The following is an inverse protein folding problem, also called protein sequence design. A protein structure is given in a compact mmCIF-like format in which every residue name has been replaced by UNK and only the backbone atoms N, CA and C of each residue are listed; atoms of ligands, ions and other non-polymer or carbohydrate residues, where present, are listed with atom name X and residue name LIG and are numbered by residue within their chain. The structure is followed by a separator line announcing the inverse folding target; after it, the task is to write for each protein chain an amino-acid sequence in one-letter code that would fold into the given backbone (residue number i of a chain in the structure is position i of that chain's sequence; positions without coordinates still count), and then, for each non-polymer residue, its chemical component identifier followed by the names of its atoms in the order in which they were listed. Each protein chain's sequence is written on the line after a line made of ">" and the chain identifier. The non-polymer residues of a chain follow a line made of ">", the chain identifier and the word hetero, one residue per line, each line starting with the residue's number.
data_IF_171540339760
#
_entry.id   IF_171540339760
#
_cell.length_a   1.000
_cell.length_b   1.000
_cell.length_c   1.000
_cell.angle_alpha   90.00
_cell.angle_beta   90.00
_cell.angle_gamma   90.00
#
_symmetry.space_group_name_H-M   'P 1'
#
loop_
_entity.id
_entity.type
_entity.pdbx_description
1 polymer ?
#
# COMPACT_ATOMS: atom_id res chain seq x y z
N UNK A 1 0.85 3.18 -4.08
CA UNK A 1 1.24 2.44 -3.06
C UNK A 1 2.00 2.93 -2.58
N UNK A 2 2.92 2.33 -1.49
CA UNK A 2 4.20 2.45 -0.69
C UNK A 2 5.26 1.53 -1.59
N UNK A 3 6.68 2.32 -1.03
CA UNK A 3 7.55 1.05 -1.74
C UNK A 3 8.12 1.28 -3.63
N UNK A 4 6.94 2.12 -4.23
CA UNK A 4 6.68 2.10 -5.93
C UNK A 4 8.11 2.64 -6.46
N UNK A 5 8.99 3.80 -5.34
CA UNK A 5 10.00 4.73 -5.68
C UNK A 5 9.39 5.76 -6.24
N UNK A 6 8.59 6.46 -5.61
CA UNK A 6 8.16 8.05 -5.71
C UNK A 6 9.30 9.16 -5.28
N UNK A 7 9.55 8.89 -4.14
CA UNK A 7 10.60 9.75 -3.60
C UNK A 7 12.13 9.87 -4.17
N UNK A 8 12.57 8.59 -4.93
CA UNK A 8 13.47 8.09 -5.98
C UNK A 8 13.01 8.98 -6.99
N UNK A 9 12.19 9.27 -7.49
CA UNK A 9 12.14 9.86 -9.37
C UNK A 9 12.14 11.03 -8.57
N UNK A 10 11.23 11.56 -7.41
CA UNK A 10 11.39 12.65 -7.55
C UNK A 10 12.76 13.38 -6.77
N UNK A 11 13.63 13.04 -6.11
CA UNK A 11 15.02 13.20 -6.14
C UNK A 11 15.42 12.81 -7.11
N UNK A 12 15.60 12.66 -8.32
CA UNK A 12 16.24 12.36 -9.64
C UNK A 12 15.88 13.58 -10.51
N UNK A 13 14.53 13.70 -10.56
CA UNK A 13 14.11 15.39 -11.13
C UNK A 13 14.54 16.29 -10.67
N UNK A 14 14.74 16.34 -9.27
CA UNK A 14 15.11 17.75 -8.33
C UNK A 14 16.69 17.87 -8.82
N UNK A 15 17.18 16.39 -8.23
CA UNK A 15 18.68 16.69 -9.13
C UNK A 15 19.17 17.32 -10.09
N UNK A 16 18.09 16.86 -11.05
CA UNK A 16 18.44 17.15 -12.79
C UNK A 16 18.02 18.54 -13.14
N UNK A 17 17.04 19.00 -12.64
CA UNK A 17 16.03 20.45 -12.51
C UNK A 17 16.88 21.54 -11.82
N UNK A 18 17.39 21.51 -11.15
CA UNK A 18 17.73 22.15 -9.52
C UNK A 18 18.52 23.27 -10.61
N UNK A 19 19.43 22.73 -11.72
CA UNK A 19 20.35 24.24 -11.91
C UNK A 19 19.56 25.58 -12.79
N UNK A 20 18.43 24.96 -13.16
CA UNK A 20 17.80 25.73 -14.17
C UNK A 20 16.41 26.50 -13.34
N UNK A 21 16.87 27.02 -11.56
CA UNK A 21 15.88 26.88 -11.11
C UNK A 21 16.40 28.43 -9.77
N UNK A 22 16.18 29.48 -9.66
CA UNK A 22 16.88 30.87 -8.91
C UNK A 22 16.95 30.18 -7.12
N UNK A 23 15.37 29.40 -6.90
CA UNK A 23 15.22 28.85 -5.74
C UNK A 23 14.79 27.71 -5.47
N UNK A 24 15.34 26.65 -4.79
CA UNK A 24 15.29 25.36 -4.56
C UNK A 24 14.93 24.67 -3.17
N UNK A 25 13.86 23.96 -3.26
CA UNK A 25 13.65 22.98 -1.73
C UNK A 25 13.56 21.25 -2.07
N UNK A 26 13.80 20.92 -1.31
CA UNK A 26 13.31 19.26 -1.24
C UNK A 26 12.82 18.95 0.05
N UNK A 27 11.60 19.04 0.43
CA UNK A 27 10.99 18.88 1.79
C UNK A 27 10.25 17.40 1.83
N UNK A 28 11.58 16.66 2.55
CA UNK A 28 11.47 15.85 2.88
C UNK A 28 10.54 15.00 3.76
N UNK A 29 9.57 13.61 3.73
CA UNK A 29 9.08 13.02 4.75
C UNK A 29 8.10 13.82 5.21
N UNK A 30 7.08 14.36 4.63
CA UNK A 30 6.20 15.74 4.92
C UNK A 30 5.44 15.59 5.89
N UNK A 31 4.74 14.29 5.98
CA UNK A 31 4.21 13.24 6.86
C UNK A 31 4.73 13.44 8.42
N UNK A 32 5.71 12.95 8.64
CA UNK A 32 6.67 12.70 9.68
C UNK A 32 7.08 14.28 10.24
N UNK A 33 7.54 15.11 9.99
CA UNK A 33 8.02 16.18 10.30
C UNK A 33 7.00 16.72 10.36
N UNK A 34 5.95 16.75 10.02
CA UNK A 34 4.41 18.17 10.58
C UNK A 34 3.79 17.15 11.70
N UNK A 35 4.09 15.89 11.98
CA UNK A 35 3.57 15.02 13.16
C UNK A 35 4.34 15.43 14.42
N UNK A 36 6.08 15.36 14.32
CA UNK A 36 6.58 15.15 14.93
C UNK A 36 7.14 17.12 15.53
N UNK A 37 7.75 18.05 14.84
CA UNK A 37 7.82 19.35 14.57
C UNK A 37 6.96 20.38 14.50
N UNK A 38 5.97 19.95 13.56
CA UNK A 38 4.62 20.84 13.00
C UNK A 38 4.63 21.41 11.77
N UNK A 39 3.59 22.42 10.84
CA UNK A 39 3.67 22.82 9.80
C UNK A 39 4.61 23.82 9.58
N UNK A 40 4.83 24.62 11.24
CA UNK A 40 5.57 25.80 10.95
C UNK A 40 6.74 25.67 10.46
N UNK A 41 7.83 24.83 11.28
CA UNK A 41 9.25 24.36 11.22
C UNK A 41 9.16 23.70 9.67
N UNK A 42 7.81 22.93 8.56
CA UNK A 42 8.20 23.07 7.27
C UNK A 42 8.56 24.10 6.52
N UNK A 43 7.63 24.81 7.33
CA UNK A 43 7.34 26.76 6.16
C UNK A 43 9.01 27.51 6.36
N UNK A 44 9.11 26.91 7.41
CA UNK A 44 10.50 27.55 7.96
C UNK A 44 11.83 27.24 7.50
N UNK A 45 11.43 25.69 7.36
CA UNK A 45 12.41 24.88 6.39
C UNK A 45 12.64 25.30 4.74
N UNK A 46 11.41 25.82 4.27
CA UNK A 46 11.14 25.89 2.96
C UNK A 46 11.60 27.34 2.52
N UNK A 47 11.17 28.21 3.17
CA UNK A 47 11.92 29.43 3.38
C UNK A 47 13.08 29.77 3.34
N UNK A 48 13.96 28.85 3.95
CA UNK A 48 15.73 28.75 4.47
C UNK A 48 16.52 27.90 3.51
N UNK A 49 15.79 27.22 2.85
CA UNK A 49 16.42 26.53 1.51
C UNK A 49 16.23 27.25 0.26
N UNK A 50 15.21 28.08 0.30
CA UNK A 50 15.15 29.11 -0.93
C UNK A 50 16.06 30.19 -0.66
N UNK A 51 15.91 31.06 0.11
CA UNK A 51 16.98 32.29 0.87
C UNK A 51 17.59 31.88 1.89
N UNK A 52 18.74 31.25 1.50
CA UNK A 52 19.74 30.47 2.48
C UNK A 52 20.05 32.08 3.68
N UNK A 53 20.40 33.08 2.80
CA UNK A 53 21.01 34.17 3.52
C UNK A 53 19.49 35.19 4.74
N UNK A 54 18.76 34.68 4.66
CA UNK A 54 17.63 35.09 5.31
C UNK A 54 17.27 34.57 6.53
N UNK A 55 16.95 35.15 7.52
CA UNK A 55 16.35 34.66 8.70
C UNK A 55 14.49 34.84 8.91
N UNK A 56 13.85 33.86 9.24
CA UNK A 56 12.58 33.94 9.46
C UNK A 56 12.17 33.41 10.66
N UNK A 57 11.67 34.44 11.84
CA UNK A 57 10.86 34.48 12.96
C UNK A 57 9.56 34.57 12.87
N UNK A 58 8.78 33.19 12.66
CA UNK A 58 7.41 33.60 12.36
C UNK A 58 6.60 32.18 13.58
N UNK A 59 5.55 32.78 14.10
CA UNK A 59 5.36 31.55 15.13
C UNK A 59 4.18 30.79 15.34
N UNK A 60 2.97 31.40 13.99
CA UNK A 60 2.10 30.61 13.31
C UNK A 60 2.14 30.63 11.48
N UNK A 61 1.00 29.10 11.26
CA UNK A 61 1.02 29.37 10.06
C UNK A 61 0.72 29.89 8.89
N UNK A 62 -0.15 31.02 9.49
CA UNK A 62 -1.03 32.41 8.79
C UNK A 62 0.44 33.46 8.20
N UNK A 63 1.33 33.46 8.90
CA UNK A 63 2.19 34.41 9.37
C UNK A 63 3.32 33.99 8.22
N UNK A 64 3.37 32.85 8.49
CA UNK A 64 4.57 31.72 7.42
C UNK A 64 3.87 31.82 5.64
N UNK A 65 2.64 31.82 5.94
CA UNK A 65 2.04 31.91 4.26
C UNK A 65 2.10 33.36 4.04
N UNK A 66 1.84 34.22 4.51
CA UNK A 66 1.90 36.04 4.04
C UNK A 66 3.38 35.69 3.53
N UNK A 67 4.60 35.11 4.61
CA UNK A 67 5.72 35.55 3.82
C UNK A 67 6.28 34.86 2.51
N UNK A 68 5.90 33.40 2.96
CA UNK A 68 5.68 32.63 1.87
C UNK A 68 5.54 33.09 0.58
N UNK A 69 3.97 33.79 0.49
CA UNK A 69 3.23 34.18 -0.53
C UNK A 69 4.15 35.37 -1.08
N UNK A 70 5.03 36.59 -0.13
CA UNK A 70 5.37 37.61 -0.85
C UNK A 70 6.61 37.46 -1.04
N UNK A 71 7.70 36.20 -0.25
CA UNK A 71 8.83 36.37 -0.82
C UNK A 71 8.98 35.40 -2.47
N UNK A 72 8.06 34.77 -2.30
CA UNK A 72 7.99 33.31 -3.54
C UNK A 72 7.65 33.67 -4.72
N UNK A 73 6.44 34.70 -4.54
CA UNK A 73 5.63 34.95 -5.57
C UNK A 73 6.73 35.65 -7.22
N UNK A 74 8.06 36.35 -7.30
CA UNK A 74 8.47 37.02 -8.23
C UNK A 74 10.15 35.82 -8.26
N UNK A 75 9.59 34.53 -7.88
CA UNK A 75 10.91 33.98 -7.81
C UNK A 75 10.88 32.63 -8.79
N UNK A 76 11.45 32.39 -9.63
CA UNK A 76 11.44 31.04 -10.26
C UNK A 76 11.89 30.21 -9.28
N UNK A 77 11.14 29.22 -8.53
CA UNK A 77 11.65 28.09 -7.86
C UNK A 77 11.81 26.73 -8.15
N UNK A 78 11.78 25.77 -8.11
CA UNK A 78 11.82 24.17 -7.42
C UNK A 78 11.63 23.50 -6.19
N UNK A 79 10.42 23.33 -6.17
CA UNK A 79 9.87 23.11 -4.49
C UNK A 79 9.67 21.62 -4.83
N UNK A 80 10.40 19.83 -3.94
CA UNK A 80 9.77 19.20 -3.93
C UNK A 80 9.28 18.36 -2.22
N UNK A 81 7.76 18.51 -2.70
CA UNK A 81 6.98 17.77 -1.26
C UNK A 81 6.87 16.26 -1.37
N UNK A 82 7.69 15.74 -0.27
CA UNK A 82 7.48 14.08 0.16
C UNK A 82 6.73 14.14 0.64
N UNK A 83 5.82 12.52 0.44
CA UNK A 83 5.14 12.05 1.13
C UNK A 83 4.16 13.06 2.10
N UNK A 84 3.38 13.79 1.10
CA UNK A 84 2.48 14.98 1.28
C UNK A 84 1.07 13.78 1.98
N UNK A 85 0.63 13.82 2.86
CA UNK A 85 -0.76 12.76 3.06
C UNK A 85 -1.99 13.77 3.93
N UNK A 86 -2.10 14.95 3.81
CA UNK A 86 -3.10 15.74 3.68
C UNK A 86 -3.41 17.01 3.28
N UNK A 87 -4.32 17.85 3.03
CA UNK A 87 -4.84 18.89 2.32
C UNK A 87 -3.97 20.32 3.42
N UNK A 88 -3.69 19.65 4.35
CA UNK A 88 -3.07 21.29 5.12
C UNK A 88 -2.14 21.41 4.71
N UNK A 89 -1.75 20.29 4.35
CA UNK A 89 0.23 20.31 4.24
C UNK A 89 0.33 21.22 2.98
N UNK A 90 -0.68 20.91 1.72
CA UNK A 90 -0.34 22.01 0.63
C UNK A 90 -0.96 23.08 0.46
N UNK A 91 -2.03 23.28 1.27
CA UNK A 91 -2.62 24.69 1.85
C UNK A 91 -1.82 25.55 2.73
N UNK A 92 -0.30 24.94 3.23
CA UNK A 92 0.84 25.89 4.02
C UNK A 92 1.56 25.82 3.53
N UNK A 93 2.27 25.34 2.60
CA UNK A 93 3.20 25.33 1.71
C UNK A 93 3.20 25.99 0.29
N UNK A 94 2.04 25.57 -0.49
CA UNK A 94 1.73 25.55 -1.73
C UNK A 94 0.50 26.81 -1.74
N UNK A 95 -0.07 26.90 -0.70
CA UNK A 95 -1.15 28.02 -0.58
C UNK A 95 -2.14 27.74 -1.97
N UNK A 96 -1.87 28.90 -3.05
CA UNK A 96 -2.43 29.56 -4.05
C UNK A 96 -1.50 29.50 -5.28
N UNK A 97 -2.16 29.57 -6.31
CA UNK A 97 -0.79 29.60 -7.83
C UNK A 97 -0.41 30.95 -7.42
N UNK A 98 -0.78 31.88 -6.70
CA UNK A 98 -0.17 33.05 -7.41
C UNK A 98 0.80 33.43 -6.26
N UNK A 99 1.38 32.46 -5.35
CA UNK A 99 2.44 32.39 -4.52
C UNK A 99 3.62 32.23 -5.15
N UNK A 100 3.81 32.06 -5.96
CA UNK A 100 4.86 31.38 -7.41
C UNK A 100 4.95 31.93 -8.39
N UNK A 101 5.98 32.21 -9.02
CA UNK A 101 6.39 33.15 -10.29
C UNK A 101 6.37 32.15 -11.50
N UNK A 102 5.90 32.71 -12.67
CA UNK A 102 5.69 31.85 -13.92
C UNK A 102 6.92 31.25 -13.98
N UNK A 103 6.73 30.03 -14.20
CA UNK A 103 8.08 29.52 -14.91
C UNK A 103 8.59 28.45 -13.56
N UNK A 104 7.90 28.45 -12.61
CA UNK A 104 8.31 27.73 -10.75
C UNK A 104 7.54 26.50 -11.37
N UNK A 105 8.00 25.34 -10.54
CA UNK A 105 7.83 23.98 -10.55
C UNK A 105 7.47 23.34 -9.09
N UNK A 106 6.70 22.89 -9.06
CA UNK A 106 6.07 21.87 -7.31
C UNK A 106 5.81 21.05 -7.98
N UNK A 107 6.88 19.91 -7.25
CA UNK A 107 6.47 18.32 -7.65
C UNK A 107 6.56 17.86 -6.11
N UNK A 108 5.23 17.24 -5.89
CA UNK A 108 4.36 16.78 -5.06
C UNK A 108 4.15 15.12 -5.57
N UNK A 109 4.95 14.60 -3.88
CA UNK A 109 4.48 12.71 -3.78
C UNK A 109 3.43 12.47 -3.18
N UNK A 110 2.33 11.87 -3.24
CA UNK A 110 1.88 11.42 -2.39
C UNK A 110 1.56 9.83 -2.48
N UNK A 111 0.82 9.23 -1.71
CA UNK A 111 0.34 7.73 -1.54
C UNK A 111 -1.15 7.87 -1.69
N UNK A 112 -2.04 9.25 -1.71
CA UNK A 112 -3.47 9.48 -1.62
C UNK A 112 -3.64 9.88 -2.95
N UNK A 113 -4.56 9.81 -4.22
CA UNK A 113 -5.03 10.10 -4.98
C UNK A 113 -5.89 11.49 -4.91
N UNK A 114 -6.85 10.89 -4.22
CA UNK A 114 -7.82 11.82 -3.84
C UNK A 114 -7.14 13.49 -3.07
N UNK A 115 -6.16 13.68 -2.75
CA UNK A 115 -5.40 14.74 -2.25
C UNK A 115 -4.89 15.80 -3.68
N UNK A 116 -4.94 15.05 -4.57
CA UNK A 116 -4.69 15.24 -5.88
C UNK A 116 -5.75 16.14 -6.46
N UNK A 117 -6.59 15.30 -6.53
CA UNK A 117 -7.92 16.11 -6.87
C UNK A 117 -8.59 17.09 -6.55
N UNK A 118 -8.02 16.72 -5.41
CA UNK A 118 -8.81 17.83 -4.17
C UNK A 118 -8.35 19.14 -3.91
N UNK A 119 -6.93 19.33 -4.50
CA UNK A 119 -6.51 20.32 -4.99
C UNK A 119 -5.98 21.15 -5.95
N UNK A 120 -6.97 20.31 -7.00
CA UNK A 120 -6.89 21.03 -8.23
C UNK A 120 -5.33 20.98 -8.43
N UNK A 121 -4.52 20.09 -8.38
CA UNK A 121 -2.93 19.59 -9.49
C UNK A 121 -3.13 19.97 -10.65
N UNK A 122 -2.10 20.47 -11.54
CA UNK A 122 -2.32 20.37 -12.78
C UNK A 122 -2.00 19.22 -13.79
N UNK A 123 -0.69 18.47 -13.27
CA UNK A 123 -0.68 17.20 -13.89
C UNK A 123 -0.38 15.60 -13.14
N UNK A 124 -0.57 14.75 -13.77
CA UNK A 124 -0.54 13.74 -12.32
C UNK A 124 0.33 12.12 -13.33
N UNK A 125 1.66 11.95 -12.40
CA UNK A 125 2.15 11.06 -13.09
C UNK A 125 1.78 9.48 -11.75
N UNK A 126 1.31 8.52 -12.44
CA UNK A 126 1.42 7.26 -11.67
C UNK A 126 2.46 6.49 -12.35
N UNK A 127 3.16 6.17 -10.92
CA UNK A 127 4.44 5.27 -11.27
C UNK A 127 3.49 3.66 -11.57
N UNK A 128 4.08 2.98 -12.11
CA UNK A 128 3.69 1.45 -12.08
C UNK A 128 4.86 0.56 -11.49
N UNK A 129 4.53 -0.51 -11.16
CA UNK A 129 5.68 -1.51 -10.64
C UNK A 129 6.80 -1.69 -12.05
N UNK A 130 8.04 -1.87 -11.61
CA UNK A 130 9.11 -2.39 -12.49
C UNK A 130 8.93 -3.65 -13.73
N UNK A 131 8.65 -3.77 -14.87
CA UNK A 131 8.80 -4.73 -15.65
C UNK A 131 9.71 -5.70 -15.22
N UNK A 132 9.51 -6.93 -15.72
CA UNK A 132 10.35 -8.07 -15.15
C UNK A 132 12.02 -8.14 -15.68
N UNK A 133 12.36 -7.22 -16.61
CA UNK A 133 13.95 -7.23 -17.11
C UNK A 133 14.30 -6.23 -15.75
N UNK A 134 13.54 -5.19 -15.83
CA UNK A 134 14.37 -3.69 -14.79
C UNK A 134 14.18 -4.28 -13.46
N UNK A 135 13.03 -5.21 -12.98
CA UNK A 135 13.21 -5.46 -11.28
C UNK A 135 14.33 -6.75 -10.99
N UNK A 136 14.52 -7.89 -11.98
CA UNK A 136 15.75 -8.74 -12.29
C UNK A 136 16.84 -7.62 -12.55
N UNK A 137 17.11 -6.86 -12.93
CA UNK A 137 18.48 -5.65 -13.17
C UNK A 137 18.27 -5.23 -11.74
N UNK A 138 17.65 -4.77 -11.00
CA UNK A 138 17.44 -3.61 -10.09
C UNK A 138 17.80 -4.80 -8.60
N UNK A 139 17.41 -6.22 -8.60
CA UNK A 139 17.77 -6.95 -7.90
C UNK A 139 19.18 -7.59 -7.83
N UNK A 140 19.27 -7.64 -8.86
CA UNK A 140 20.89 -8.38 -8.87
C UNK A 140 21.92 -7.14 -8.99
N UNK A 141 21.54 -5.96 -9.01
CA UNK A 141 22.60 -4.35 -8.85
C UNK A 141 22.76 -5.05 -7.01
N UNK A 142 21.92 -4.84 -6.21
CA UNK A 142 21.67 -4.89 -4.75
C UNK A 142 21.92 -6.32 -4.54
N UNK A 143 21.92 -7.16 -5.02
CA UNK A 143 22.39 -8.76 -4.63
C UNK A 143 23.67 -8.82 -4.82
N UNK A 144 24.49 -8.62 -5.92
CA UNK A 144 25.82 -8.84 -6.24
C UNK A 144 26.64 -7.98 -6.47
N UNK A 145 26.29 -6.06 -6.56
CA UNK A 145 26.84 -5.31 -6.53
C UNK A 145 27.25 -5.12 -7.93
N UNK A 146 26.35 -6.02 -9.20
CA UNK A 146 26.52 -6.16 -10.72
C UNK A 146 24.89 -5.48 -11.09
N UNK A 147 24.90 -5.26 -12.47
CA UNK A 147 23.84 -5.80 -13.17
C UNK A 147 23.71 -6.71 -14.10
N UNK A 148 24.61 -7.14 -14.07
CA UNK A 148 24.59 -8.85 -14.88
C UNK A 148 24.34 -9.83 -14.25
N UNK A 149 23.67 -10.69 -14.86
CA UNK A 149 23.46 -11.78 -14.04
C UNK A 149 24.54 -12.69 -13.58
N UNK A 150 23.95 -13.56 -12.63
CA UNK A 150 24.67 -14.19 -11.65
C UNK A 150 25.32 -15.52 -12.07
N UNK A 151 26.24 -16.59 -11.34
CA UNK A 151 26.68 -17.48 -12.13
C UNK A 151 25.22 -17.93 -12.10
N UNK A 152 25.49 -19.01 -13.10
CA UNK A 152 24.26 -20.04 -13.67
C UNK A 152 23.35 -20.56 -12.57
N UNK A 153 23.66 -21.00 -11.02
CA UNK A 153 23.36 -21.32 -10.23
C UNK A 153 22.03 -20.74 -9.79
N UNK A 154 22.37 -19.48 -9.56
CA UNK A 154 21.44 -18.06 -9.13
C UNK A 154 20.85 -17.51 -10.25
N UNK A 155 20.12 -17.81 -10.93
CA UNK A 155 19.38 -17.25 -12.53
C UNK A 155 17.54 -17.50 -11.54
N UNK A 156 17.70 -18.65 -11.72
CA UNK A 156 16.19 -19.27 -11.11
C UNK A 156 16.01 -18.57 -9.46
N UNK A 157 16.73 -19.19 -8.65
CA UNK A 157 16.42 -18.62 -7.13
C UNK A 157 16.54 -16.70 -7.59
N UNK A 158 16.66 -15.76 -8.56
CA UNK A 158 16.62 -14.57 -8.87
C UNK A 158 15.21 -14.25 -9.15
N UNK A 159 14.99 -15.39 -10.18
CA UNK A 159 13.53 -14.88 -10.34
C UNK A 159 12.17 -15.29 -9.71
N UNK A 160 12.74 -16.38 -8.75
CA UNK A 160 11.89 -16.92 -7.89
C UNK A 160 11.77 -15.35 -6.81
N UNK A 161 12.67 -14.63 -6.40
CA UNK A 161 12.12 -13.55 -5.41
C UNK A 161 12.13 -12.42 -6.53
N UNK A 162 12.59 -12.10 -7.55
CA UNK A 162 11.39 -11.28 -8.32
C UNK A 162 10.18 -11.40 -8.90
N UNK A 163 9.71 -12.09 -8.75
CA UNK A 163 8.66 -13.19 -8.59
C UNK A 163 8.05 -12.30 -7.59
N UNK A 164 8.27 -13.01 -6.21
CA UNK A 164 7.32 -12.91 -5.52
C UNK A 164 7.63 -11.16 -4.88
N UNK A 165 8.55 -10.32 -5.61
CA UNK A 165 8.41 -8.94 -5.17
C UNK A 165 7.25 -8.38 -6.04
N UNK A 166 7.18 -9.12 -7.26
CA UNK A 166 6.11 -8.64 -8.24
C UNK A 166 6.19 -6.79 -9.03
N UNK A 167 7.78 -6.92 -9.05
CA UNK A 167 8.40 -5.46 -9.71
C UNK A 167 8.04 -4.47 -8.77
N UNK A 168 7.71 -4.85 -7.20
CA UNK A 168 7.63 -3.47 -6.21
C UNK A 168 9.85 -3.26 -6.13
N UNK A 169 10.10 -2.35 -6.24
CA UNK A 169 11.70 -1.84 -5.87
C UNK A 169 11.32 -1.69 -4.51
N UNK A 170 11.08 -1.65 -3.42
CA UNK A 170 11.38 -1.56 -2.13
C UNK A 170 11.72 -2.93 -1.51
N UNK A 171 10.68 -3.56 -2.23
CA UNK A 171 11.07 -5.35 -1.97
C UNK A 171 12.32 -5.99 -2.77
N UNK A 172 12.48 -5.38 -3.79
CA UNK A 172 13.61 -5.95 -4.55
C UNK A 172 15.16 -5.65 -4.02
N UNK A 173 15.05 -4.37 -3.03
CA UNK A 173 15.60 -3.76 -2.69
C UNK A 173 16.87 -4.80 -1.28
N UNK A 174 15.15 -4.52 -0.33
CA UNK A 174 15.32 -5.00 0.70
C UNK A 174 15.90 -6.98 1.01
N UNK A 175 15.22 -7.28 -0.41
CA UNK A 175 15.50 -9.01 -0.20
C UNK A 175 17.36 -9.01 -1.54
N UNK A 176 17.48 -8.25 -1.90
CA UNK A 176 18.79 -8.15 -2.74
C UNK A 176 20.01 -7.92 -1.77
N UNK A 177 19.46 -7.15 -0.78
CA UNK A 177 20.70 -6.67 0.21
C UNK A 177 20.54 -7.72 1.07
N UNK A 178 19.52 -8.54 1.61
CA UNK A 178 19.37 -9.29 2.63
C UNK A 178 20.22 -10.93 1.97
N UNK A 179 20.02 -10.70 0.81
CA UNK A 179 20.84 -12.02 0.20
C UNK A 179 22.38 -12.13 0.02
N UNK A 180 22.37 -10.35 -0.45
CA UNK A 180 24.04 -10.48 -0.73
C UNK A 180 25.39 -10.95 0.20
N UNK A 181 26.45 -11.30 -0.09
CA UNK A 181 27.55 -12.01 0.14
C UNK A 181 26.97 -13.16 0.88
N UNK A 182 25.71 -14.22 0.29
CA UNK A 182 25.40 -15.16 0.85
C UNK A 182 25.64 -16.63 -0.06
N UNK A 183 26.05 -17.42 0.48
CA UNK A 183 25.82 -18.97 -0.76
C UNK A 183 24.88 -19.61 -1.17
N UNK A 184 24.79 -20.15 -2.33
CA UNK A 184 23.26 -20.62 -2.98
C UNK A 184 22.76 -21.57 -1.91
N UNK A 185 23.49 -22.37 -0.58
CA UNK A 185 22.58 -23.00 -0.09
C UNK A 185 22.30 -22.25 1.16
N UNK A 186 22.48 -20.85 1.45
CA UNK A 186 21.87 -19.76 1.97
C UNK A 186 20.93 -18.57 1.54
N UNK A 187 20.91 -19.10 0.15
CA UNK A 187 19.75 -18.28 -0.66
C UNK A 187 18.79 -19.21 -0.62
N UNK A 188 19.24 -20.55 -0.72
CA UNK A 188 17.49 -21.52 -1.06
C UNK A 188 17.43 -21.65 0.40
N UNK A 189 17.78 -21.41 1.39
CA UNK A 189 16.99 -21.77 2.93
C UNK A 189 16.53 -19.85 2.88
N UNK A 190 16.98 -18.50 2.90
CA UNK A 190 16.81 -17.56 2.91
C UNK A 190 14.89 -17.48 1.95
N UNK A 191 14.74 -18.09 0.76
CA UNK A 191 13.81 -17.89 0.11
C UNK A 191 13.15 -18.73 0.70
N UNK A 192 13.22 -20.10 1.07
CA UNK A 192 11.96 -20.87 1.96
C UNK A 192 11.58 -20.24 3.43
N UNK A 193 12.72 -19.84 4.06
CA UNK A 193 12.05 -18.78 5.02
C UNK A 193 11.24 -17.73 5.12
N UNK A 194 11.34 -16.86 3.58
CA UNK A 194 10.53 -15.61 3.05
C UNK A 194 9.52 -16.32 3.06
N UNK A 195 9.58 -17.43 2.34
CA UNK A 195 7.88 -18.30 1.98
C UNK A 195 6.58 -18.29 3.60
N UNK A 196 7.39 -18.23 4.69
CA UNK A 196 6.92 -18.51 5.55
C UNK A 196 6.74 -17.29 6.64
N UNK A 197 8.19 -16.68 6.66
CA UNK A 197 8.53 -15.43 7.91
C UNK A 197 8.90 -14.10 6.55
N UNK A 198 7.81 -13.70 6.04
CA UNK A 198 7.32 -12.53 5.12
C UNK A 198 8.54 -11.08 5.71
N UNK A 199 9.21 -10.47 5.20
CA UNK A 199 9.88 -9.69 5.30
C UNK A 199 9.28 -8.22 6.22
N UNK A 200 9.46 -8.02 7.80
CA UNK A 200 9.02 -7.01 8.66
C UNK A 200 8.97 -5.77 7.89
N UNK A 201 10.46 -5.67 7.69
CA UNK A 201 10.79 -4.21 6.89
C UNK A 201 10.04 -3.67 5.66
N UNK A 202 9.84 -4.62 4.74
CA UNK A 202 8.47 -4.33 3.22
C UNK A 202 7.53 -4.09 3.88
N UNK A 203 7.03 -5.31 4.71
CA UNK A 203 5.55 -5.34 5.85
C UNK A 203 5.07 -3.99 6.54
N UNK A 204 6.06 -3.60 7.41
CA UNK A 204 5.66 -2.42 7.96
C UNK A 204 5.68 -1.18 6.69
N UNK A 205 6.48 -1.12 6.27
CA UNK A 205 6.68 0.23 4.58
C UNK A 205 4.98 0.25 4.42
N UNK A 206 4.72 -0.91 4.07
CA UNK A 206 3.34 -0.86 3.58
C UNK A 206 1.96 -0.96 4.04
N UNK A 207 2.31 -1.25 5.54
CA UNK A 207 1.02 -0.75 6.77
C UNK A 207 0.83 0.36 6.83
N UNK A 208 1.78 0.93 7.34
CA UNK A 208 1.33 2.91 6.93
C UNK A 208 0.60 3.35 6.32
N UNK A 209 -0.04 2.82 5.05
CA UNK A 209 -0.96 3.08 4.66
C UNK A 209 -2.10 2.21 5.11
N UNK A 210 -1.82 1.58 5.20
CA UNK A 210 -3.42 0.78 6.00
C UNK A 210 -3.70 1.61 7.13
N UNK A 211 -2.98 1.30 8.09
CA UNK A 211 -3.07 2.27 9.61
C UNK A 211 -3.37 3.51 9.63
N UNK A 212 -3.90 4.44 8.47
CA UNK A 212 -4.15 5.72 8.08
C UNK A 212 -6.00 5.46 7.49
N UNK A 213 -6.61 4.32 7.49
CA UNK A 213 -7.85 4.04 6.86
C UNK A 213 -8.53 3.92 8.38
N UNK A 214 -9.97 4.32 8.04
CA UNK A 214 -10.91 4.07 9.33
C UNK A 214 -10.91 2.23 9.25
N UNK A 215 -12.02 1.94 10.32
CA UNK A 215 -12.11 0.84 10.60
C UNK A 215 -12.96 -0.17 9.97
N UNK A 216 -13.59 0.64 9.05
CA UNK A 216 -14.72 0.06 8.00
C UNK A 216 -14.16 -0.25 6.86
N UNK A 217 -13.12 0.76 6.16
CA UNK A 217 -12.18 0.34 5.22
C UNK A 217 -11.15 -0.68 5.69
N UNK A 218 -10.71 -0.51 7.24
CA UNK A 218 -9.80 -1.87 7.51
C UNK A 218 -10.40 -2.91 6.76
N UNK A 219 -11.40 -3.38 7.54
CA UNK A 219 -12.30 -4.87 7.43
C UNK A 219 -12.52 -4.97 5.75
N UNK A 220 -12.81 -4.15 4.96
CA UNK A 220 -13.12 -3.98 3.18
C UNK A 220 -11.45 -4.48 3.12
N UNK A 221 -10.23 -4.47 3.34
CA UNK A 221 -9.26 -4.21 2.97
C UNK A 221 -8.81 -5.82 3.63
N UNK A 222 -8.72 -6.17 4.37
CA UNK A 222 -8.87 -7.17 5.22
C UNK A 222 -9.32 -8.31 4.27
N UNK A 223 -11.14 -8.02 4.02
CA UNK A 223 -11.81 -9.03 3.66
C UNK A 223 -11.54 -9.06 2.23
N UNK A 224 -10.81 -8.44 1.78
CA UNK A 224 -10.37 -8.53 0.17
C UNK A 224 -9.13 -9.42 -0.32
N UNK A 225 -7.92 -9.00 1.04
CA UNK A 225 -6.61 -9.91 1.20
C UNK A 225 -6.59 -11.13 1.39
N UNK A 226 -7.87 -11.50 2.12
CA UNK A 226 -8.38 -12.61 2.76
C UNK A 226 -8.91 -13.48 1.98
N UNK A 227 -9.93 -12.90 1.12
CA UNK A 227 -10.75 -13.58 0.26
C UNK A 227 -11.28 -13.14 -1.36
N UNK A 228 -11.08 -12.08 -1.44
CA UNK A 228 -12.02 -11.81 -2.60
C UNK A 228 -10.51 -10.78 -3.72
N UNK A 229 -9.11 -11.06 -3.57
CA UNK A 229 -8.12 -10.81 -4.23
C UNK A 229 -8.33 -11.13 -5.54
N UNK A 230 -8.79 -10.63 -6.90
CA UNK A 230 -8.58 -10.97 -8.17
C UNK A 230 -9.82 -11.79 -8.41
N UNK A 231 -11.16 -11.25 -7.57
CA UNK A 231 -12.76 -11.73 -7.47
C UNK A 231 -13.34 -10.64 -8.69
N UNK A 232 -14.59 -10.75 -9.22
CA UNK A 232 -15.44 -10.04 -9.54
C UNK A 232 -15.56 -9.17 -8.89
N UNK A 233 -15.65 -7.81 -9.28
CA UNK A 233 -15.99 -6.31 -8.94
C UNK A 233 -17.11 -6.16 -8.09
N UNK A 234 -18.42 -6.32 -9.14
CA UNK A 234 -19.49 -6.20 -8.85
C UNK A 234 -20.49 -7.47 -7.96
N UNK A 235 -19.74 -8.71 -8.27
CA UNK A 235 -20.02 -9.18 -6.81
C UNK A 235 -19.36 -8.95 -5.66
N UNK A 236 -18.17 -8.58 -5.34
CA UNK A 236 -17.31 -8.30 -3.96
C UNK A 236 -18.60 -6.96 -3.34
N UNK A 237 -18.63 -6.11 -4.19
CA UNK A 237 -19.74 -4.99 -4.23
C UNK A 237 -20.88 -5.70 -3.46
N UNK A 238 -21.45 -6.31 -4.00
CA UNK A 238 -22.85 -7.31 -3.39
C UNK A 238 -22.74 -7.77 -1.78
N UNK A 239 -21.71 -8.31 -2.04
CA UNK A 239 -20.89 -9.30 -0.44
C UNK A 239 -20.87 -8.10 0.75
N UNK A 240 -20.10 -6.80 0.19
CA UNK A 240 -19.90 -6.11 1.42
C UNK A 240 -20.89 -5.27 1.77
N UNK A 241 -22.05 -4.87 0.99
CA UNK A 241 -23.38 -4.39 0.80
C UNK A 241 -24.02 -5.11 2.37
N UNK A 242 -24.11 -6.44 1.69
CA UNK A 242 -24.97 -7.17 2.67
C UNK A 242 -24.13 -7.55 4.24
N UNK A 243 -22.87 -6.50 4.30
CA UNK A 243 -22.39 -6.33 5.58
C UNK A 243 -22.81 -5.54 5.86
N UNK A 244 -23.60 -4.17 5.86
CA UNK A 244 -23.37 -3.04 5.66
C UNK A 244 -22.00 -2.04 6.07
N UNK A 245 -20.95 -2.50 5.42
CA UNK A 245 -19.91 -1.87 4.91
C UNK A 245 -20.03 -0.96 3.91
N UNK A 246 -20.53 -0.42 3.50
CA UNK A 246 -20.88 0.81 2.44
C UNK A 246 -19.57 0.83 0.94
N UNK A 247 -19.49 -0.14 0.89
CA UNK A 247 -18.55 -0.51 -0.49
C UNK A 247 -18.24 0.52 -1.82
N UNK A 248 -19.24 1.21 -1.87
CA UNK A 248 -18.77 2.13 -3.08
C UNK A 248 -17.94 3.54 -2.54
N UNK A 249 -17.81 3.62 -0.96
CA UNK A 249 -17.34 4.79 -0.57
C UNK A 249 -15.82 3.84 0.19
N UNK A 250 -16.14 2.85 0.62
CA UNK A 250 -15.00 2.25 1.15
C UNK A 250 -14.02 1.34 -0.25
N UNK A 251 -14.29 0.57 -1.32
CA UNK A 251 -13.58 0.70 -2.23
C UNK A 251 -12.51 1.52 -3.14
N UNK A 252 -13.74 2.68 -2.96
CA UNK A 252 -13.09 4.20 -3.72
C UNK A 252 -12.33 4.35 -3.23
N UNK A 253 -12.39 4.70 -1.60
CA UNK A 253 -11.30 5.06 -0.56
C UNK A 253 -9.58 4.02 -0.93
N UNK A 254 -9.78 3.08 -1.34
CA UNK A 254 -9.27 1.96 -1.00
C UNK A 254 -8.29 2.03 -2.58
N UNK A 255 -8.95 2.53 -3.66
CA UNK A 255 -8.25 2.47 -4.97
C UNK A 255 -7.67 4.13 -4.63
N UNK A 256 -8.07 4.95 -4.29
CA UNK A 256 -7.29 6.12 -3.93
C UNK A 256 -6.19 6.32 -3.89
N UNK A 257 -5.96 5.60 -2.12
CA UNK A 257 -5.11 5.16 -1.29
C UNK A 257 -4.01 4.43 -1.98
N UNK A 258 -4.31 4.07 -3.58
CA UNK A 258 -3.53 3.01 -4.21
C UNK A 258 -3.44 1.55 -3.60
N UNK A 259 -4.34 0.99 -2.51
CA UNK A 259 -4.28 -0.09 -1.66
C UNK A 259 -4.50 -1.30 -2.43
N UNK A 260 -5.68 -0.82 -3.29
CA UNK A 260 -6.36 -1.94 -4.92
C UNK A 260 -6.54 -1.60 -6.10
N UNK A 261 -6.56 -2.10 -6.95
CA UNK A 261 -7.07 -1.68 -8.48
C UNK A 261 -8.01 -2.30 -8.70
N UNK A 262 -8.33 -1.62 -9.90
CA UNK A 262 -9.65 -2.48 -10.99
C UNK A 262 -8.64 -2.82 -12.44
N UNK A 263 -9.20 -3.96 -12.84
CA UNK A 263 -8.67 -4.28 -13.85
C UNK A 263 -8.56 -3.72 -14.93
N UNK A 264 -8.09 -3.51 -15.85
CA UNK A 264 -7.82 -2.58 -17.45
C UNK A 264 -9.91 -2.62 -17.81
N UNK A 265 -10.79 -4.23 -17.64
CA UNK A 265 -11.32 -4.18 -18.28
C UNK A 265 -12.57 -4.08 -17.28
N UNK A 266 -12.34 -3.11 -16.01
CA UNK A 266 -13.10 -2.76 -14.64
C UNK A 266 -13.97 -4.12 -14.45
N UNK A 267 -13.42 -5.25 -14.39
CA UNK A 267 -14.56 -6.11 -14.16
C UNK A 267 -13.65 -6.57 -12.51
N UNK A 268 -12.82 -6.76 -12.69
CA UNK A 268 -12.14 -7.57 -11.27
C UNK A 268 -11.43 -6.49 -10.10
N UNK A 269 -10.95 -6.91 -8.95
CA UNK A 269 -10.22 -5.84 -8.03
C UNK A 269 -9.23 -6.90 -8.11
N UNK A 270 -7.62 -6.44 -8.18
CA UNK A 270 -6.40 -6.72 -7.60
C UNK A 270 -6.08 -6.06 -6.52
N UNK A 271 -5.51 -6.61 -5.70
CA UNK A 271 -4.63 -6.74 -4.70
C UNK A 271 -3.34 -6.74 -5.16
N UNK A 272 -2.02 -5.76 -4.80
CA UNK A 272 -0.54 -6.74 -4.64
C UNK A 272 -0.22 -8.01 -3.80
N UNK A 273 0.90 -8.78 -4.64
CA UNK A 273 0.86 -9.55 -3.67
C UNK A 273 1.37 -9.81 -2.04
N UNK A 274 2.23 -8.56 -2.07
CA UNK A 274 2.66 -8.16 -0.85
C UNK A 274 1.63 -7.36 0.42
N UNK A 275 0.86 -6.83 -0.57
CA UNK A 275 0.02 -5.85 0.42
C UNK A 275 -1.13 -7.08 0.67
N UNK A 276 -1.63 -8.37 -0.11
CA UNK A 276 -2.45 -9.19 0.14
C UNK A 276 -1.62 -9.74 1.46
N UNK A 277 -0.25 -10.40 1.46
CA UNK A 277 0.30 -10.81 2.73
C UNK A 277 0.27 -9.97 3.87
N UNK A 278 0.56 -8.56 3.55
CA UNK A 278 0.60 -7.52 5.13
C UNK A 278 -1.07 -7.95 5.66
N UNK A 279 -1.88 -7.77 4.78
CA UNK A 279 -3.39 -7.68 5.54
C UNK A 279 -3.49 -9.43 5.94
N UNK A 280 -3.06 -10.32 5.36
CA UNK A 280 -2.98 -11.61 6.05
C UNK A 280 -2.54 -11.69 7.33
N UNK A 281 -0.99 -11.12 7.37
CA UNK A 281 -0.29 -11.31 8.16
C UNK A 281 -0.99 -10.93 9.89
N UNK A 282 -1.46 -9.45 9.57
CA UNK A 282 -2.59 -8.35 10.22
C UNK A 282 -3.24 -9.33 11.03
N UNK A 283 -4.39 -10.57 10.55
CA UNK A 283 -5.05 -11.15 10.61
C UNK A 283 -4.34 -12.52 11.56
N UNK A 284 -3.44 -13.21 11.20
CA UNK A 284 -2.67 -14.05 11.88
C UNK A 284 -1.68 -13.38 13.41
N UNK A 285 -1.71 -12.10 13.38
CA UNK A 285 -1.02 -11.32 14.69
C UNK A 285 -2.28 -11.44 15.44
N UNK A 286 -3.41 -11.08 14.92
CA UNK A 286 -4.55 -10.45 16.26
C UNK A 286 -4.43 -12.09 17.00
N UNK A 287 -4.34 -12.90 16.62
CA UNK A 287 -4.73 -14.27 17.38
C UNK A 287 -3.25 -15.63 17.06
N UNK A 288 -2.35 -15.20 17.75
CA UNK A 288 -0.95 -16.46 16.59
C UNK A 288 -1.19 -17.66 17.32
N UNK A 289 -2.11 -17.89 18.50
CA UNK A 289 -1.76 -19.16 19.06
C UNK A 289 -3.08 -20.14 19.15
N UNK A 290 -4.23 -19.50 18.40
CA UNK A 290 -5.83 -20.03 18.50
C UNK A 290 -6.37 -19.32 17.38
N UNK A 291 -6.45 -20.79 15.64
CA UNK A 291 -6.68 -20.04 14.87
C UNK A 291 -8.53 -19.90 14.90
N UNK A 292 -9.46 -20.56 16.13
CA UNK A 292 -10.19 -20.52 16.28
C UNK A 292 -11.15 -19.06 16.48
N UNK A 293 -9.58 -18.10 17.40
CA UNK A 293 -10.17 -17.21 17.62
C UNK A 293 -10.12 -15.92 16.87
N UNK A 294 -9.46 -16.72 15.85
CA UNK A 294 -9.01 -15.11 14.37
C UNK A 294 -10.29 -14.99 13.94
N UNK A 295 -10.75 -13.75 13.56
CA UNK A 295 -11.73 -13.37 12.85
C UNK A 295 -12.20 -14.00 11.66
N UNK A 296 -11.09 -14.18 10.49
CA UNK A 296 -11.01 -15.03 9.49
C UNK A 296 -10.38 -16.01 9.37
N UNK A 297 -10.94 -17.13 8.35
CA UNK A 297 -10.12 -17.89 8.24
C UNK A 297 -10.29 -18.31 6.68
N UNK A 298 -8.74 -18.46 5.92
CA UNK A 298 -8.52 -18.94 4.42
C UNK A 298 -7.66 -19.86 4.10
N UNK A 299 -7.11 -20.42 5.33
CA UNK A 299 -6.06 -21.19 5.07
C UNK A 299 -7.27 -22.74 5.48
N UNK A 300 -7.07 -24.06 4.37
CA UNK A 300 -7.67 -24.91 4.16
C UNK A 300 -7.67 -25.39 5.51
N UNK A 301 -6.15 -25.64 6.03
CA UNK A 301 -5.94 -26.57 7.38
C UNK A 301 -6.22 -25.61 8.51
N UNK A 302 -6.41 -24.30 8.89
CA UNK A 302 -6.99 -23.82 9.80
C UNK A 302 -8.60 -23.94 9.76
N UNK A 303 -8.78 -23.82 8.82
CA UNK A 303 -10.50 -23.82 8.84
C UNK A 303 -10.57 -25.83 8.76
N UNK A 304 -10.06 -26.66 8.42
CA UNK A 304 -10.33 -27.99 8.73
C UNK A 304 -10.44 -28.48 10.36
N UNK A 305 -9.11 -27.75 10.55
CA UNK A 305 -8.34 -27.65 11.93
C UNK A 305 -10.03 -27.46 13.43
N UNK A 306 -10.45 -25.98 12.95
CA UNK A 306 -11.07 -24.88 13.64
C UNK A 306 -12.69 -25.81 13.63
N UNK A 307 -13.27 -26.42 12.43
CA UNK A 307 -14.44 -27.20 12.38
C UNK A 307 -14.32 -28.85 12.83
N UNK A 308 -13.28 -29.48 12.73
CA UNK A 308 -12.85 -30.71 13.50
C UNK A 308 -13.53 -30.77 14.85
N UNK A 309 -12.52 -29.56 15.35
CA UNK A 309 -12.25 -29.29 16.76
C UNK A 309 -13.37 -28.82 17.93
N UNK A 310 -14.48 -28.35 16.92
CA UNK A 310 -15.89 -27.57 17.41
C UNK A 310 -15.17 -26.21 18.37
N UNK A 311 -14.27 -25.63 17.73
CA UNK A 311 -13.76 -24.18 18.19
C UNK A 311 -13.81 -23.16 17.54
N UNK A 312 -15.13 -23.00 16.78
CA UNK A 312 -15.02 -21.54 15.77
C UNK A 312 -15.78 -20.58 16.81
N UNK A 313 -15.20 -19.26 16.79
CA UNK A 313 -16.12 -17.98 17.74
C UNK A 313 -17.43 -17.64 16.78
N UNK A 314 -18.14 -17.25 17.13
CA UNK A 314 -19.57 -16.60 16.84
C UNK A 314 -19.23 -15.66 15.70
N UNK A 315 -17.90 -14.79 15.70
CA UNK A 315 -17.33 -13.89 15.06
C UNK A 315 -16.78 -14.00 13.78
N UNK A 316 -15.94 -15.85 13.34
CA UNK A 316 -15.92 -15.89 12.36
C UNK A 316 -15.78 -15.97 11.24
N UNK A 317 -15.42 -15.35 10.19
CA UNK A 317 -16.04 -15.44 8.57
C UNK A 317 -14.81 -16.61 8.05
N UNK A 318 -15.41 -17.10 7.31
CA UNK A 318 -14.92 -18.44 6.35
C UNK A 318 -15.23 -17.98 5.03
N UNK A 319 -14.43 -18.35 3.97
CA UNK A 319 -14.68 -18.52 2.93
C UNK A 319 -15.40 -19.37 1.92
N UNK A 320 -16.94 -18.97 1.17
CA UNK A 320 -17.31 -19.38 0.68
C UNK A 320 -16.52 -20.97 -0.42
N UNK A 321 -15.38 -20.82 -0.93
CA UNK A 321 -14.90 -21.72 -1.74
C UNK A 321 -14.24 -23.00 -0.64
N UNK A 322 -14.30 -22.51 0.65
CA UNK A 322 -13.38 -23.53 1.08
C UNK A 322 -14.48 -24.09 1.97
N UNK A 323 -15.35 -23.75 2.25
CA UNK A 323 -16.67 -24.08 3.04
C UNK A 323 -17.59 -24.97 1.74
N UNK A 324 -18.18 -24.85 0.47
CA UNK A 324 -18.31 -25.69 -0.77
C UNK A 324 -17.48 -27.08 -0.52
N UNK A 325 -15.67 -26.94 -0.72
CA UNK A 325 -14.98 -28.05 -0.57
C UNK A 325 -15.40 -28.96 0.56
N UNK A 326 -15.28 -28.20 1.70
CA UNK A 326 -15.66 -29.29 2.65
C UNK A 326 -17.16 -29.83 2.86
N UNK A 327 -17.98 -29.38 2.79
CA UNK A 327 -19.17 -29.86 2.37
C UNK A 327 -19.13 -31.05 1.68
N UNK A 328 -18.49 -30.61 0.72
CA UNK A 328 -18.63 -32.16 -0.45
C UNK A 328 -17.34 -33.01 0.57
N UNK A 329 -16.54 -32.26 1.13
CA UNK A 329 -15.56 -33.85 1.62
C UNK A 329 -16.00 -34.48 2.94
N UNK A 330 -16.71 -34.01 3.87
CA UNK A 330 -17.49 -34.41 5.03
C UNK A 330 -18.78 -34.96 4.96
N UNK A 331 -19.40 -34.75 3.73
CA UNK A 331 -21.13 -35.66 3.43
C UNK A 331 -21.22 -36.10 1.56
N UNK A 332 -20.60 -36.90 0.97
CA UNK A 332 -20.40 -37.12 -0.37
C UNK A 332 -21.81 -37.27 -0.73
N UNK A 333 -23.51 -37.20 0.11
CA UNK A 333 -24.74 -37.56 -0.04
C UNK A 333 -25.61 -36.34 -0.29
N UNK A 334 -24.59 -35.12 -0.12
CA UNK A 334 -25.25 -33.52 -0.41
C UNK A 334 -24.88 -33.54 -1.72
N UNK A 335 -24.96 -33.79 -2.41
CA UNK A 335 -24.84 -34.00 -3.97
C UNK A 335 -25.87 -33.63 -4.80
N UNK A 336 -26.13 -32.23 -5.27
CA UNK A 336 -26.85 -31.61 -5.80
C UNK A 336 -28.34 -31.22 -5.78
N UNK A 337 -28.07 -30.26 -4.14
CA UNK A 337 -29.62 -29.56 -4.27
C UNK A 337 -29.45 -28.14 -4.85
N UNK A 338 -29.41 -28.28 -6.12
CA UNK A 338 -30.42 -27.12 -6.78
C UNK A 338 -30.19 -25.83 -6.10
N UNK A 339 -29.76 -24.82 -6.15
CA UNK A 339 -29.86 -23.28 -5.68
C UNK A 339 -30.70 -22.59 -6.09
N UNK A 340 -32.33 -23.25 -5.10
CA UNK A 340 -33.39 -22.35 -5.42
C UNK A 340 -33.22 -21.03 -4.14
N UNK A 341 -33.48 -19.93 -3.91
CA UNK A 341 -33.26 -19.42 -3.19
C UNK A 341 -34.28 -19.58 -2.30
N UNK A 342 -34.10 -19.55 -0.71
CA UNK A 342 -34.61 -19.48 1.06
C UNK A 342 -36.04 -20.14 0.72
N UNK A 343 -36.46 -20.81 1.46
CA UNK A 343 -36.42 -19.74 3.18
C UNK A 343 -35.83 -21.55 4.40
N UNK A 344 -35.47 -20.98 5.22
CA UNK A 344 -35.32 -21.29 6.77
C UNK A 344 -34.98 -22.83 6.88
N UNK A 345 -34.45 -23.16 7.78
CA UNK A 345 -34.96 -23.83 9.41
C UNK A 345 -33.23 -25.02 10.04
N UNK A 346 -33.12 -24.39 10.84
CA UNK A 346 -32.67 -24.95 12.21
C UNK A 346 -31.44 -25.56 12.22
N UNK A 347 -30.37 -25.41 12.34
CA UNK A 347 -29.47 -25.62 13.13
C UNK A 347 -29.27 -24.74 14.11
N UNK A 348 -29.89 -24.32 15.56
CA UNK A 348 -30.07 -23.72 16.46
C UNK A 348 -28.68 -23.06 16.74
N UNK A 349 -28.35 -21.61 16.55
CA UNK A 349 -27.43 -20.28 16.87
C UNK A 349 -26.04 -20.42 15.97
N UNK A 350 -26.13 -20.64 14.70
CA UNK A 350 -24.84 -20.11 13.63
C UNK A 350 -26.19 -18.58 13.22
N UNK A 351 -24.97 -17.70 13.29
CA UNK A 351 -25.53 -16.65 12.35
C UNK A 351 -25.26 -16.96 10.56
N UNK A 352 -25.38 -17.51 9.93
CA UNK A 352 -24.70 -17.81 8.38
C UNK A 352 -25.05 -16.73 7.83
N UNK A 353 -24.05 -15.75 7.62
CA UNK A 353 -24.34 -14.60 6.64
C UNK A 353 -24.18 -15.20 4.78
N UNK A 354 -25.88 -14.97 5.03
CA UNK A 354 -26.09 -15.52 3.14
C UNK A 354 -25.13 -14.49 2.17
N UNK A 355 -24.51 -14.94 1.25
CA UNK A 355 -23.71 -13.78 0.47
C UNK A 355 -24.00 -14.17 -0.78
N UNK A 356 -24.97 -13.61 -2.04
CA UNK A 356 -25.33 -14.10 -2.94
C UNK A 356 -24.33 -13.24 -4.29
#
# INVERSE_FOLDING_TARGET
>A
MGGIGKTTLARVVYTQMSPHFEGKSFLANIREVSNKCGLVSLQKQLLSQILPDECFNFFNVHEGNAIISNRLSNKKVLVVLDDVDNLQHLKCLVGKHDWFSLGGRIIVTTRDEHLLRSYRIDDVYKPTTLNPTDALRLFNLKAFDSDTMPKYDFIELSKDVVHYADGLPLALEVLGSFLCDRDIIQWRSAIERLKQDSSKEILDTLRISFDGLEEREKNIFLDIACFFNGEKKDLVMKVLDGCEFFPDIGIDVLIKKSLIKVSDDNQYLRMHALLQEMGRKIVEERCVDKPGKRCKLWKERDVHHVLTKNTINHSTKITYKIFFLLIYDVNPKLSLISLHIDPLVTLSSFKIIFIC
#
